data_IF_218752444077
#
_entry.id   IF_218752444077
#
_cell.length_a   1.000
_cell.length_b   1.000
_cell.length_c   1.000
_cell.angle_alpha   90.00
_cell.angle_beta   90.00
_cell.angle_gamma   90.00
#
_symmetry.space_group_name_H-M   'P 1'
#
loop_
_entity.id
_entity.type
_entity.pdbx_description
1 polymer ?
#
# COMPACT_ATOMS: atom_id res chain seq x y z
N UNK A 1 -17.63 -0.07 -13.72
CA UNK A 1 -17.24 -1.28 -13.10
C UNK A 1 -16.34 -1.20 -12.41
N UNK A 2 -16.00 -2.06 -11.55
CA UNK A 2 -14.47 -2.39 -10.59
C UNK A 2 -14.08 -3.44 -11.43
N UNK A 3 -12.71 -3.55 -11.65
CA UNK A 3 -11.74 -4.47 -11.86
C UNK A 3 -11.15 -4.86 -10.88
N UNK A 4 -10.32 -5.89 -10.66
CA UNK A 4 -9.51 -6.29 -9.76
C UNK A 4 -8.07 -6.91 -10.35
N UNK A 5 -7.35 -6.49 -9.77
CA UNK A 5 -5.74 -7.27 -10.25
C UNK A 5 -5.06 -7.91 -9.62
N UNK A 6 -5.15 -8.86 -9.22
CA UNK A 6 -4.05 -10.05 -8.54
C UNK A 6 -2.77 -9.29 -8.72
N UNK A 7 -1.89 -9.35 -7.81
CA UNK A 7 -0.29 -8.23 -7.76
C UNK A 7 0.59 -9.32 -6.97
N UNK A 8 -0.14 -10.53 -6.22
CA UNK A 8 0.35 -10.83 -4.82
C UNK A 8 1.79 -11.72 -5.43
N UNK A 9 1.99 -12.49 -6.11
CA UNK A 9 3.25 -12.74 -6.46
C UNK A 9 4.14 -11.33 -6.93
N UNK A 10 3.68 -10.67 -7.61
CA UNK A 10 4.65 -9.61 -8.65
C UNK A 10 5.20 -8.71 -7.25
N UNK A 11 4.32 -8.05 -6.39
CA UNK A 11 4.32 -7.59 -5.68
C UNK A 11 5.76 -7.66 -4.28
N UNK A 12 6.15 -9.27 -4.80
CA UNK A 12 6.88 -10.01 -3.57
C UNK A 12 8.09 -9.16 -4.17
N UNK A 13 8.73 -9.20 -5.09
CA UNK A 13 10.08 -8.46 -5.33
C UNK A 13 9.58 -6.68 -5.27
N UNK A 14 8.51 -5.74 -5.16
CA UNK A 14 8.74 -4.35 -4.85
C UNK A 14 9.39 -4.50 -2.87
N UNK A 15 8.45 -5.61 -2.85
CA UNK A 15 9.03 -5.79 -0.83
C UNK A 15 9.91 -6.01 -1.15
N UNK A 16 10.66 -7.00 -1.54
CA UNK A 16 12.44 -7.85 -1.17
C UNK A 16 13.47 -6.67 -1.70
N UNK A 17 13.38 -5.95 -2.83
CA UNK A 17 13.57 -5.34 -4.08
C UNK A 17 13.87 -4.26 -3.94
N UNK A 18 13.41 -3.22 -3.06
CA UNK A 18 12.60 -2.13 -3.98
C UNK A 18 13.97 -1.12 -4.37
N UNK A 19 14.09 -0.72 -5.74
CA UNK A 19 15.04 0.45 -6.79
C UNK A 19 15.20 1.85 -5.47
N UNK A 20 14.24 2.13 -5.22
CA UNK A 20 14.19 3.46 -4.39
C UNK A 20 14.40 3.46 -2.79
N UNK A 21 14.78 1.91 -2.39
CA UNK A 21 14.64 1.59 -0.57
C UNK A 21 13.40 1.99 0.16
N UNK A 22 13.43 1.50 1.02
CA UNK A 22 12.81 1.70 2.02
C UNK A 22 12.36 3.38 2.57
N UNK A 23 11.42 3.67 2.98
CA UNK A 23 10.28 4.78 3.45
C UNK A 23 10.82 4.80 4.98
N UNK A 24 9.66 4.80 5.91
CA UNK A 24 9.29 4.90 7.08
C UNK A 24 9.18 3.35 7.19
N UNK A 25 10.30 2.87 8.30
CA UNK A 25 10.10 1.03 8.49
C UNK A 25 10.74 0.40 6.88
N UNK A 26 9.96 -0.68 6.73
CA UNK A 26 10.08 -1.52 5.92
C UNK A 26 8.79 -1.15 4.36
N UNK A 27 8.48 -0.06 4.44
CA UNK A 27 7.63 0.60 3.63
C UNK A 27 8.41 1.15 2.01
N UNK A 28 7.99 0.24 1.25
CA UNK A 28 8.66 1.10 -0.35
C UNK A 28 7.67 1.39 -1.09
N UNK A 29 7.65 2.85 -0.42
CA UNK A 29 6.13 3.51 -0.87
C UNK A 29 6.62 4.45 -2.30
N UNK A 30 7.70 4.31 -2.61
CA UNK A 30 7.57 4.66 -3.99
C UNK A 30 7.82 4.08 -5.11
N UNK A 31 8.46 2.62 -4.79
CA UNK A 31 8.30 1.48 -5.59
C UNK A 31 6.89 0.54 -5.53
N UNK A 32 6.15 0.88 -4.81
CA UNK A 32 4.64 0.12 -4.63
C UNK A 32 4.18 0.68 -5.41
N UNK A 33 4.30 2.81 -5.68
CA UNK A 33 3.39 3.69 -6.47
C UNK A 33 3.66 3.30 -7.83
N UNK A 34 5.27 3.46 -7.75
CA UNK A 34 5.56 3.13 -9.87
C UNK A 34 4.53 1.69 -10.22
N UNK A 35 5.15 0.81 -9.65
CA UNK A 35 4.17 -0.54 -9.43
C UNK A 35 2.47 -0.35 -9.93
N UNK A 36 2.00 0.06 -8.67
CA UNK A 36 0.55 0.22 -9.10
C UNK A 36 -0.03 1.21 -10.33
N UNK A 37 1.31 2.01 -10.46
CA UNK A 37 0.88 2.95 -11.96
C UNK A 37 0.57 2.24 -13.19
N UNK A 38 2.03 1.10 -13.02
CA UNK A 38 2.69 0.55 -13.95
C UNK A 38 1.47 -0.65 -14.83
N UNK A 39 0.66 -1.44 -13.11
CA UNK A 39 -0.35 -2.39 -13.46
C UNK A 39 -1.54 -1.55 -13.83
N UNK A 40 -2.00 -0.74 -13.59
CA UNK A 40 -3.15 0.50 -14.27
C UNK A 40 -2.76 0.70 -16.00
N UNK A 41 -1.51 0.82 -16.29
CA UNK A 41 -1.01 1.21 -17.36
C UNK A 41 -0.99 -0.15 -18.09
N UNK A 42 -0.73 -1.30 -18.15
CA UNK A 42 -0.83 -2.44 -18.36
C UNK A 42 -2.30 -2.78 -18.88
N UNK A 43 -2.91 -2.57 -17.89
CA UNK A 43 -4.57 -2.82 -17.72
C UNK A 43 -4.97 -2.09 -18.78
N UNK A 44 -4.93 -0.54 -18.87
CA UNK A 44 -5.65 0.38 -19.67
C UNK A 44 -5.56 -0.24 -21.32
N UNK A 45 -3.96 -0.12 -21.47
CA UNK A 45 -3.49 -0.74 -22.92
C UNK A 45 -4.26 -1.99 -23.40
N UNK A 46 -4.15 -2.61 -22.02
CA UNK A 46 -4.80 -4.11 -22.64
C UNK A 46 -6.50 -3.66 -23.35
N UNK A 47 -6.94 -3.10 -22.73
CA UNK A 47 -8.56 -2.42 -22.12
C UNK A 47 -9.13 -1.42 -23.43
N UNK A 48 -8.46 -0.61 -23.50
CA UNK A 48 -8.11 0.37 -25.00
C UNK A 48 -8.30 1.78 -23.78
N UNK A 49 -8.13 1.70 -22.99
CA UNK A 49 -7.87 3.24 -22.30
C UNK A 49 -7.24 4.44 -22.68
N UNK A 50 -7.03 5.83 -22.93
CA UNK A 50 -6.15 6.43 -23.13
C UNK A 50 -5.30 6.83 -22.17
N UNK A 51 -5.77 6.97 -21.01
CA UNK A 51 -4.60 7.65 -19.65
C UNK A 51 -5.38 7.12 -18.22
N UNK A 52 -4.61 7.40 -17.34
CA UNK A 52 -4.48 7.12 -16.29
C UNK A 52 -5.13 8.58 -15.34
N UNK A 53 -6.34 7.64 -14.22
CA UNK A 53 -6.48 9.44 -13.36
C UNK A 53 -5.83 8.36 -12.13
N UNK A 54 -5.41 9.30 -11.07
CA UNK A 54 -4.83 8.78 -9.81
C UNK A 54 -5.40 10.63 -8.66
N UNK A 55 -5.96 9.91 -8.11
CA UNK A 55 -6.32 11.29 -6.73
C UNK A 55 -5.20 11.39 -5.73
N UNK A 56 -3.59 11.47 -6.26
CA UNK A 56 -2.46 12.06 -5.63
C UNK A 56 -2.67 13.55 -5.84
N UNK A 57 -1.98 13.98 -4.35
CA UNK A 57 -2.10 15.78 -3.86
C UNK A 57 -0.56 15.85 -3.55
N UNK A 58 0.11 16.72 -4.22
CA UNK A 58 1.07 17.14 -3.96
C UNK A 58 1.37 17.75 -1.93
N UNK A 59 2.88 17.14 -1.46
CA UNK A 59 3.11 16.97 0.05
C UNK A 59 1.91 16.31 0.71
N UNK A 60 1.24 15.91 0.02
CA UNK A 60 0.21 15.02 1.31
C UNK A 60 0.58 13.41 1.63
N UNK A 61 1.27 13.29 0.80
CA UNK A 61 2.07 11.63 1.49
C UNK A 61 4.10 12.25 1.46
N UNK A 62 4.61 11.48 2.84
CA UNK A 62 5.82 11.73 2.68
C UNK A 62 6.99 11.65 1.84
N UNK A 63 6.85 10.48 1.07
CA UNK A 63 7.56 9.88 0.13
C UNK A 63 6.94 10.02 -1.40
N UNK A 64 5.83 9.04 -1.53
CA UNK A 64 5.31 9.13 -3.02
C UNK A 64 4.76 9.97 -3.41
N UNK A 65 4.39 11.53 -2.90
CA UNK A 65 3.62 12.44 -3.65
C UNK A 65 4.35 13.77 -3.33
N UNK A 66 5.55 14.23 -3.19
CA UNK A 66 6.54 15.02 -3.27
C UNK A 66 6.60 15.16 -4.70
N UNK A 67 6.44 16.73 -5.08
CA UNK A 67 6.43 17.73 -6.09
C UNK A 67 7.96 16.77 -7.06
N UNK A 68 9.10 16.26 -6.31
CA UNK A 68 9.87 15.87 -6.81
C UNK A 68 9.89 14.06 -7.43
N UNK A 69 8.81 13.84 -6.44
CA UNK A 69 8.72 12.09 -7.02
C UNK A 69 7.53 11.86 -7.94
N UNK A 70 6.77 12.71 -8.28
CA UNK A 70 5.82 12.43 -9.15
C UNK A 70 6.12 12.29 -10.09
N UNK A 71 7.29 13.08 -10.91
CA UNK A 71 7.81 12.87 -12.26
C UNK A 71 8.02 11.45 -12.56
N UNK A 72 9.03 11.03 -11.11
CA UNK A 72 9.50 9.88 -11.24
C UNK A 72 8.87 8.72 -10.97
N UNK A 73 7.63 8.45 -10.72
CA UNK A 73 6.22 7.88 -10.65
C UNK A 73 6.33 7.28 -12.00
N UNK A 74 5.83 8.48 -12.96
CA UNK A 74 5.45 9.04 -13.72
C UNK A 74 6.26 8.13 -15.22
N UNK A 75 7.04 8.73 -14.85
CA UNK A 75 8.65 8.08 -16.20
C UNK A 75 8.58 6.34 -15.60
N UNK A 76 8.91 6.18 -14.56
CA UNK A 76 9.23 4.34 -13.96
C UNK A 76 8.07 3.82 -14.06
N UNK A 77 6.70 4.06 -14.03
CA UNK A 77 5.87 3.42 -14.56
C UNK A 77 5.30 3.04 -15.85
N UNK A 78 6.01 3.86 -16.76
CA UNK A 78 5.92 3.94 -18.40
C UNK A 78 4.37 4.86 -18.42
N UNK A 79 3.40 5.10 -17.67
CA UNK A 79 2.58 6.07 -18.06
C UNK A 79 3.07 7.21 -18.42
N UNK A 80 4.22 8.10 -18.33
CA UNK A 80 4.97 9.06 -18.71
C UNK A 80 4.00 10.30 -18.47
N UNK A 81 3.25 11.02 -19.50
CA UNK A 81 2.19 12.25 -19.64
C UNK A 81 0.87 11.44 -19.97
N UNK A 82 1.01 10.34 -19.54
CA UNK A 82 -0.54 9.90 -19.77
C UNK A 82 -1.13 9.57 -18.31
N UNK A 83 -0.65 10.22 -17.08
CA UNK A 83 -1.01 9.93 -15.52
C UNK A 83 -1.63 11.12 -15.27
N UNK A 84 -2.69 11.29 -15.63
CA UNK A 84 -3.59 12.65 -14.82
C UNK A 84 -3.63 12.63 -13.20
N UNK A 85 -3.50 13.65 -12.50
CA UNK A 85 -3.70 13.79 -10.81
C UNK A 85 -4.56 15.37 -11.13
N UNK A 86 -5.82 15.46 -11.08
CA UNK A 86 -7.00 16.11 -11.11
C UNK A 86 -6.94 17.00 -10.33
N UNK A 87 -6.89 16.64 -9.04
CA UNK A 87 -6.42 17.30 -7.75
C UNK A 87 -5.27 18.59 -7.57
N UNK A 88 -3.95 17.86 -8.10
CA UNK A 88 -3.07 18.79 -8.25
C UNK A 88 -2.44 19.16 -9.65
N UNK A 89 -3.10 19.05 -10.76
CA UNK A 89 -2.78 19.09 -12.12
C UNK A 89 -2.06 20.89 -12.43
N UNK A 90 -2.42 22.13 -11.58
CA UNK A 90 -1.90 22.87 -11.86
C UNK A 90 -0.75 23.45 -11.28
N UNK A 91 -0.21 22.37 -10.38
CA UNK A 91 0.76 22.62 -9.93
C UNK A 91 1.75 21.51 -10.52
N UNK A 92 1.40 21.23 -11.43
CA UNK A 92 2.10 19.88 -12.46
C UNK A 92 2.23 20.12 -13.94
N UNK A 93 3.10 20.21 -14.84
CA UNK A 93 3.12 19.92 -16.29
C UNK A 93 1.86 19.81 -16.78
N UNK A 94 1.37 19.57 -17.73
CA UNK A 94 0.45 19.31 -18.19
C UNK A 94 0.74 18.15 -19.02
N UNK A 95 -0.39 17.28 -18.49
CA UNK A 95 -0.26 15.26 -19.22
C UNK A 95 -0.92 15.57 -20.66
N UNK A 96 -0.85 14.71 -21.77
CA UNK A 96 -1.36 14.45 -22.70
C UNK A 96 -2.82 14.70 -22.80
N UNK A 97 -3.81 13.78 -21.72
CA UNK A 97 -5.39 14.55 -21.68
C UNK A 97 -5.52 16.15 -21.80
N UNK A 98 -4.52 16.58 -20.89
CA UNK A 98 -4.91 18.28 -21.19
C UNK A 98 -4.35 18.49 -22.73
N UNK A 99 -3.45 18.53 -22.95
CA UNK A 99 -2.98 19.17 -24.00
C UNK A 99 -3.58 18.64 -25.60
N UNK A 100 -4.58 17.48 -25.35
CA UNK A 100 -5.06 17.14 -26.54
C UNK A 100 -6.45 17.29 -26.58
N UNK A 101 -6.93 18.02 -25.43
CA UNK A 101 -8.05 18.80 -25.16
C UNK A 101 -9.16 17.83 -24.57
N UNK A 102 -8.36 16.93 -24.09
CA UNK A 102 -9.55 15.46 -24.00
C UNK A 102 -10.28 16.25 -22.32
N UNK A 103 -9.50 16.50 -21.54
CA UNK A 103 -9.62 17.36 -20.26
C UNK A 103 -9.58 18.76 -20.26
N UNK A 104 -10.48 19.43 -19.53
CA UNK A 104 -10.47 20.72 -19.55
C UNK A 104 -9.28 21.46 -18.28
N UNK A 105 -8.07 21.67 -18.04
CA UNK A 105 -7.29 21.95 -17.00
C UNK A 105 -7.73 23.07 -16.25
N UNK A 106 -8.43 23.45 -16.68
CA UNK A 106 -9.42 24.86 -15.76
C UNK A 106 -10.42 24.50 -15.11
N UNK A 107 -11.46 23.38 -15.30
CA UNK A 107 -11.62 22.81 -14.17
C UNK A 107 -10.82 21.43 -13.19
N UNK A 108 -9.46 21.46 -13.21
CA UNK A 108 -8.24 21.08 -12.51
C UNK A 108 -8.49 21.50 -11.40
N UNK A 109 -7.68 20.99 -10.49
CA UNK A 109 -7.36 21.61 -8.92
C UNK A 109 -5.99 21.44 -8.63
N UNK A 110 -5.61 22.51 -8.08
CA UNK A 110 -4.38 23.15 -7.53
C UNK A 110 -4.11 22.92 -6.16
N UNK A 111 -4.81 21.51 -5.63
CA UNK A 111 -5.14 21.22 -3.98
C UNK A 111 -3.11 20.62 -3.44
N UNK A 112 -2.49 21.12 -2.67
CA UNK A 112 -1.68 20.90 -2.11
C UNK A 112 -1.61 20.86 -0.33
N UNK A 113 -0.35 19.94 0.31
CA UNK A 113 -0.27 19.75 1.08
C UNK A 113 -0.58 18.82 2.15
N UNK A 114 -0.67 18.47 3.39
CA UNK A 114 -1.30 17.21 4.08
C UNK A 114 -3.22 17.85 4.44
N UNK A 115 -3.52 18.77 4.57
CA UNK A 115 -4.77 18.46 4.76
C UNK A 115 -5.65 17.69 4.26
N UNK A 116 -6.53 17.35 4.33
CA UNK A 116 -7.50 16.27 3.20
C UNK A 116 -8.95 17.40 3.53
N UNK A 117 -9.04 18.42 4.04
CA UNK A 117 -10.47 19.46 4.15
C UNK A 117 -10.71 20.02 2.46
N UNK A 118 -9.81 20.22 1.73
CA UNK A 118 -10.15 20.69 0.28
C UNK A 118 -10.96 19.93 -0.22
N UNK A 119 -10.24 18.52 -0.01
CA UNK A 119 -11.02 16.80 -0.86
C UNK A 119 -11.97 16.80 -0.24
N UNK A 120 -12.24 17.11 1.42
CA UNK A 120 -13.64 16.50 1.36
C UNK A 120 -14.91 17.71 1.35
N UNK A 121 -14.13 18.82 0.67
CA UNK A 121 -15.39 20.08 0.96
C UNK A 121 -15.76 19.48 -0.44
N UNK A 122 -14.34 18.79 -1.56
CA UNK A 122 -15.11 18.94 -2.86
C UNK A 122 -15.96 17.84 -2.95
N UNK A 123 -15.78 16.91 -2.44
CA UNK A 123 -16.51 15.84 -1.97
C UNK A 123 -17.93 15.95 -1.90
N UNK A 124 -18.51 16.93 -1.23
CA UNK A 124 -19.40 17.57 -0.60
C UNK A 124 -20.29 18.05 -1.75
N UNK A 125 -19.82 19.10 -2.67
CA UNK A 125 -20.15 19.81 -3.52
C UNK A 125 -20.40 18.89 -4.46
N UNK A 126 -19.88 17.79 -5.06
CA UNK A 126 -20.45 16.69 -5.76
C UNK A 126 -21.49 15.96 -5.09
N UNK A 127 -22.03 16.52 -4.12
CA UNK A 127 -23.18 15.69 -3.47
C UNK A 127 -22.89 14.05 -2.36
N UNK A 128 -21.24 13.73 -2.35
CA UNK A 128 -21.19 12.44 -1.92
C UNK A 128 -21.20 12.83 -0.39
N UNK A 129 -22.09 12.16 0.30
CA UNK A 129 -22.76 12.15 1.43
C UNK A 129 -21.43 11.03 2.63
N UNK A 130 -20.96 10.07 2.30
CA UNK A 130 -20.11 8.93 2.38
C UNK A 130 -18.80 8.71 1.93
N UNK A 131 -18.08 8.65 2.49
CA UNK A 131 -16.45 8.20 2.22
C UNK A 131 -16.10 7.56 3.01
N UNK A 132 -14.98 6.43 2.64
CA UNK A 132 -13.81 5.81 3.58
C UNK A 132 -13.19 6.90 4.04
N UNK A 133 -13.27 6.80 5.42
CA UNK A 133 -12.05 7.66 6.07
C UNK A 133 -10.76 7.03 5.74
N UNK A 134 -9.92 8.48 5.36
CA UNK A 134 -8.22 7.82 5.13
C UNK A 134 -7.46 7.38 6.56
N UNK A 135 -7.40 6.14 6.33
CA UNK A 135 -6.12 5.32 6.94
C UNK A 135 -4.71 6.25 7.37
N UNK A 136 -4.84 6.13 8.88
CA UNK A 136 -3.82 6.90 9.17
C UNK A 136 -2.40 6.32 8.76
N UNK A 137 -1.89 5.00 8.30
CA UNK A 137 -1.09 4.84 7.51
C UNK A 137 -1.80 3.98 5.70
N UNK A 138 -0.64 3.75 5.38
CA UNK A 138 -0.61 3.63 3.89
C UNK A 138 -0.55 1.81 3.75
N UNK A 139 0.20 1.39 5.02
CA UNK A 139 -0.16 -0.28 4.62
C UNK A 139 0.97 -0.32 6.32
N UNK A 140 0.73 -1.71 6.73
CA UNK A 140 1.39 -2.29 7.69
C UNK A 140 2.85 -1.85 8.11
N UNK A 141 3.21 -1.85 6.80
CA UNK A 141 5.08 -1.94 6.55
C UNK A 141 5.55 -0.68 6.99
N UNK A 142 4.40 0.25 7.36
CA UNK A 142 4.89 1.50 8.16
C UNK A 142 4.53 1.62 9.58
N UNK A 143 4.22 0.00 10.25
CA UNK A 143 3.99 0.23 11.59
C UNK A 143 5.33 -0.93 12.17
N UNK A 144 6.24 0.05 13.07
CA UNK A 144 7.71 -0.22 13.33
C UNK A 144 7.66 -1.71 13.79
N UNK A 145 6.20 -2.48 14.65
CA UNK A 145 6.66 -3.95 15.13
C UNK A 145 6.07 -4.49 14.25
N UNK A 146 5.38 -4.40 12.97
CA UNK A 146 4.75 -5.11 12.12
C UNK A 146 6.38 -5.27 10.97
N UNK A 147 6.61 -4.31 10.98
CA UNK A 147 8.44 -4.44 10.21
C UNK A 147 9.47 -5.39 10.97
N UNK A 148 9.42 -4.83 12.44
CA UNK A 148 10.41 -5.81 13.12
C UNK A 148 10.40 -7.68 13.08
N UNK A 149 8.69 -7.54 13.39
CA UNK A 149 8.51 -9.10 12.65
C UNK A 149 8.99 -9.23 11.74
N UNK A 150 8.48 -8.92 10.62
CA UNK A 150 9.24 -9.56 9.11
C UNK A 150 10.75 -9.03 8.90
N UNK A 151 11.24 -8.25 9.77
CA UNK A 151 13.19 -8.65 9.63
C UNK A 151 13.23 -9.97 10.79
N UNK A 152 12.57 -9.92 11.76
CA UNK A 152 12.72 -11.31 12.21
C UNK A 152 12.86 -12.21 11.86
N UNK A 153 11.79 -12.62 10.89
CA UNK A 153 11.18 -14.04 9.95
C UNK A 153 12.16 -13.68 9.22
N UNK A 154 12.65 -12.78 8.30
CA UNK A 154 13.79 -12.87 7.58
C UNK A 154 15.26 -13.30 8.78
N UNK A 155 15.72 -12.91 9.18
CA UNK A 155 16.81 -13.53 10.23
C UNK A 155 16.87 -15.26 10.54
N UNK A 156 15.47 -15.27 10.57
CA UNK A 156 14.77 -16.96 11.62
C UNK A 156 15.01 -17.59 10.26
N UNK A 157 15.10 -17.54 8.77
CA UNK A 157 14.71 -18.00 7.62
C UNK A 157 16.75 -17.87 6.71
N UNK A 158 17.26 -17.17 7.27
CA UNK A 158 18.82 -16.76 7.12
C UNK A 158 18.69 -16.33 5.45
N UNK A 159 17.62 -15.57 5.15
CA UNK A 159 17.24 -15.38 3.49
C UNK A 159 15.82 -13.90 3.75
N UNK A 160 15.94 -13.40 2.73
CA UNK A 160 14.81 -12.01 2.49
C UNK A 160 14.37 -13.11 1.76
N UNK A 161 12.81 -13.56 2.28
CA UNK A 161 11.72 -13.98 1.04
C UNK A 161 10.96 -14.27 2.49
N UNK A 162 9.19 -14.55 1.79
CA UNK A 162 8.24 -14.58 2.76
C UNK A 162 7.27 -15.55 1.68
N UNK A 163 6.34 -16.06 1.98
CA UNK A 163 4.97 -16.38 1.86
C UNK A 163 3.79 -15.72 2.08
N UNK A 164 3.03 -15.87 1.36
CA UNK A 164 1.43 -14.92 1.80
C UNK A 164 1.08 -15.27 2.99
N UNK A 165 0.89 -16.37 4.06
CA UNK A 165 0.77 -16.68 5.02
C UNK A 165 1.57 -16.16 6.31
N UNK A 166 3.06 -15.63 5.87
CA UNK A 166 3.86 -15.86 6.97
C UNK A 166 3.24 -13.94 6.92
N UNK A 167 3.07 -13.08 5.85
CA UNK A 167 2.95 -11.73 5.36
C UNK A 167 1.44 -11.49 6.57
N UNK A 168 0.49 -12.35 6.36
CA UNK A 168 -0.53 -12.42 7.11
C UNK A 168 -0.62 -12.55 8.95
N UNK A 169 0.06 -14.02 9.23
CA UNK A 169 0.45 -14.33 10.37
C UNK A 169 1.38 -13.08 10.84
N UNK A 170 2.07 -12.30 10.41
CA UNK A 170 2.84 -10.98 11.17
C UNK A 170 2.17 -10.07 11.41
N UNK A 171 0.64 -9.93 11.05
CA UNK A 171 -0.23 -9.25 11.70
C UNK A 171 -1.29 -9.50 13.03
N UNK A 172 -0.88 -10.63 13.42
CA UNK A 172 -2.19 -11.56 14.37
C UNK A 172 -0.97 -11.58 15.34
N UNK A 173 -1.67 -11.59 16.63
CA UNK A 173 -0.86 -11.75 18.05
C UNK A 173 0.73 -11.36 18.20
N UNK A 174 1.33 -11.87 19.71
CA UNK A 174 2.06 -11.45 19.97
C UNK A 174 3.33 -12.44 19.58
N UNK A 175 3.77 -12.37 19.11
CA UNK A 175 5.69 -13.04 18.46
C UNK A 175 6.96 -12.49 19.19
N UNK A 176 7.15 -14.15 19.60
CA UNK A 176 8.46 -14.60 20.27
C UNK A 176 9.31 -15.60 19.52
N UNK A 177 11.18 -15.22 19.55
CA UNK A 177 11.62 -16.50 19.31
C UNK A 177 12.54 -16.50 20.64
N UNK A 178 12.24 -17.41 21.23
CA UNK A 178 12.71 -18.63 22.22
C UNK A 178 14.04 -19.19 21.50
N UNK A 179 14.01 -18.94 20.24
CA UNK A 179 15.16 -20.05 19.74
C UNK A 179 15.31 -19.72 17.99
N UNK A 180 16.59 -19.82 17.53
CA UNK A 180 16.82 -19.29 16.20
C UNK A 180 16.01 -19.76 14.90
N UNK A 181 15.65 -20.58 15.30
CA UNK A 181 14.35 -21.79 14.66
C UNK A 181 13.23 -22.02 14.94
N UNK A 182 13.35 -21.71 15.93
CA UNK A 182 11.81 -21.30 16.56
C UNK A 182 11.04 -19.94 17.15
N UNK A 183 10.17 -19.84 16.37
CA UNK A 183 9.34 -18.96 16.46
C UNK A 183 7.76 -19.12 16.86
N UNK A 184 7.18 -18.69 18.20
CA UNK A 184 5.58 -19.04 18.46
C UNK A 184 4.63 -17.61 18.81
N UNK A 185 3.74 -17.37 18.58
CA UNK A 185 2.77 -16.71 17.85
C UNK A 185 1.41 -16.99 18.67
N UNK A 186 1.42 -16.04 19.85
CA UNK A 186 0.79 -16.03 20.77
C UNK A 186 -0.34 -15.33 20.53
N UNK A 187 -1.83 -16.07 20.43
CA UNK A 187 -3.29 -14.76 20.52
C UNK A 187 -3.59 -14.03 21.81
N UNK A 188 -3.78 -12.67 21.48
CA UNK A 188 -3.73 -11.64 22.43
C UNK A 188 -5.14 -11.53 22.61
N UNK A 189 -6.03 -12.38 22.33
CA UNK A 189 -7.66 -12.35 22.10
C UNK A 189 -8.17 -13.53 21.56
N UNK A 190 -9.38 -13.79 21.61
CA UNK A 190 -10.41 -14.43 21.10
C UNK A 190 -10.99 -14.92 19.87
N UNK A 191 -10.56 -13.48 19.12
CA UNK A 191 -10.61 -13.59 17.64
C UNK A 191 -9.37 -13.76 16.97
N UNK A 192 -8.20 -13.45 17.66
CA UNK A 192 -6.44 -13.94 17.11
C UNK A 192 -6.96 -15.37 17.52
N UNK A 193 -7.27 -16.07 18.35
CA UNK A 193 -7.03 -17.50 19.01
C UNK A 193 -7.91 -17.83 17.79
N UNK A 194 -9.16 -17.75 17.31
CA UNK A 194 -10.10 -18.30 16.34
C UNK A 194 -9.27 -18.41 14.97
N UNK A 195 -8.61 -17.24 14.65
CA UNK A 195 -7.85 -16.82 13.39
C UNK A 195 -6.14 -17.96 12.98
N UNK A 196 -5.88 -18.19 14.38
CA UNK A 196 -4.78 -19.01 14.34
C UNK A 196 -5.11 -20.54 13.89
N UNK A 197 -6.43 -20.88 14.88
CA UNK A 197 -6.79 -21.80 14.57
C UNK A 197 -6.75 -22.32 13.57
N UNK A 198 -7.50 -21.67 12.44
CA UNK A 198 -7.44 -21.92 10.50
C UNK A 198 -6.16 -22.68 10.36
N UNK A 199 -4.80 -22.07 10.97
CA UNK A 199 -3.44 -22.60 10.83
C UNK A 199 -3.16 -24.16 11.54
N UNK A 200 -4.38 -24.77 12.03
CA UNK A 200 -3.36 -25.70 12.93
C UNK A 200 -2.89 -27.15 11.98
N UNK A 201 -3.42 -27.36 11.14
CA UNK A 201 -3.10 -28.53 9.77
C UNK A 201 -1.61 -27.71 9.70
N UNK A 202 -1.29 -26.40 9.43
CA UNK A 202 0.35 -26.14 8.88
C UNK A 202 1.06 -26.00 10.03
N UNK A 203 1.02 -25.75 11.18
CA UNK A 203 1.98 -25.55 12.00
C UNK A 203 1.18 -26.38 13.93
N UNK A 204 2.13 -26.78 14.02
CA UNK A 204 2.22 -26.86 15.53
C UNK A 204 1.42 -26.23 16.63
N UNK A 205 0.16 -26.90 17.21
CA UNK A 205 -0.56 -25.24 17.72
C UNK A 205 -0.89 -26.03 19.39
N UNK A 206 -0.72 -25.42 20.26
CA UNK A 206 -0.94 -25.80 22.16
C UNK A 206 -2.37 -24.57 22.11
N UNK A 207 -2.98 -25.09 22.41
CA UNK A 207 -4.26 -24.55 23.24
C UNK A 207 -4.44 -24.56 25.14
N UNK A 208 -4.68 -23.68 25.70
CA UNK A 208 -4.42 -23.89 27.48
C UNK A 208 -5.46 -24.82 27.73
N UNK A 209 -4.76 -25.41 28.73
CA UNK A 209 -5.98 -26.50 29.61
C UNK A 209 -7.40 -26.20 30.23
N UNK A 210 -7.15 -24.75 30.38
CA UNK A 210 -8.15 -24.17 31.03
C UNK A 210 -8.50 -23.00 30.57
N UNK A 211 -10.01 -22.53 30.83
CA UNK A 211 -10.43 -21.30 29.86
C UNK A 211 -9.93 -19.58 30.42
N UNK A 212 -9.38 -19.99 31.29
CA UNK A 212 -8.40 -19.01 31.45
C UNK A 212 -7.18 -18.34 30.44
N UNK A 213 -7.07 -17.53 29.33
CA UNK A 213 -6.50 -17.08 28.76
C UNK A 213 -4.82 -17.13 29.25
N UNK A 214 -3.83 -17.43 28.32
CA UNK A 214 -2.59 -17.05 28.46
C UNK A 214 -2.37 -15.76 28.87
N UNK A 215 -2.00 -15.63 30.01
CA UNK A 215 -1.76 -13.62 30.86
C UNK A 215 -0.65 -13.40 30.07
#
# INVERSE_FOLDING_TARGET
PLHIVDIVDEYKDVLLNPKHGYGQHMNPCLDCKIFMVRKAQEWCAENGFDFIITGEVIGQRPKSQRAATMPIIARESTAEDRLLRPLCAQHLMPSLPEREGWVDRSKLHGITGRSRKPQFELAQSFGFTEWAQPAGGCCFLTNEQYSSKLVDLWKGRGKRDYELDDIILLKVGRHLRPRPHFKLIIAREEGEANFLEGYRNQFPSLQPFSHMGAL
#
